data_IF_056359301991
#
_entry.id   IF_056359301991
#
_cell.length_a   1.000
_cell.length_b   1.000
_cell.length_c   1.000
_cell.angle_alpha   90.00
_cell.angle_beta   90.00
_cell.angle_gamma   90.00
#
_symmetry.space_group_name_H-M   'P 1'
#
loop_
_entity.id
_entity.type
_entity.pdbx_description
1 polymer ?
#
# COMPACT_ATOMS: atom_id res chain seq x y z
N UNK A 1 -13.66 19.79 -4.06
CA UNK A 1 -12.78 20.35 -2.64
C UNK A 1 -13.05 19.95 -1.28
N UNK A 2 -12.04 19.34 -1.05
CA UNK A 2 -12.33 19.47 0.71
C UNK A 2 -12.20 20.98 0.95
N UNK A 3 -13.65 21.45 1.35
CA UNK A 3 -13.73 22.95 2.30
C UNK A 3 -14.19 23.26 3.16
N UNK A 4 -13.97 21.91 3.90
CA UNK A 4 -13.93 21.99 5.22
C UNK A 4 -13.44 22.89 6.15
N UNK A 5 -13.88 23.93 7.16
CA UNK A 5 -12.44 24.87 7.71
C UNK A 5 -12.36 24.55 8.48
N UNK A 6 -13.03 23.77 9.68
CA UNK A 6 -13.42 23.22 10.68
C UNK A 6 -13.87 21.44 11.13
N UNK A 7 -13.66 21.01 12.02
CA UNK A 7 -13.80 19.86 12.42
C UNK A 7 -15.68 19.59 12.38
N UNK A 8 -16.01 20.80 12.69
CA UNK A 8 -17.78 20.41 13.08
C UNK A 8 -18.41 20.65 11.53
N UNK A 9 -18.06 21.55 10.47
CA UNK A 9 -18.51 21.80 9.31
C UNK A 9 -17.98 20.22 8.72
N UNK A 10 -17.23 19.25 9.35
CA UNK A 10 -16.67 17.76 8.64
C UNK A 10 -17.55 16.98 9.18
N UNK A 11 -17.86 16.65 10.22
CA UNK A 11 -18.81 16.10 11.02
C UNK A 11 -19.95 16.28 10.65
N UNK A 12 -20.75 17.75 10.37
CA UNK A 12 -22.12 18.22 9.78
C UNK A 12 -22.30 17.34 8.50
N UNK A 13 -20.85 17.46 7.41
CA UNK A 13 -21.44 16.76 6.20
C UNK A 13 -21.31 15.40 6.11
N UNK A 14 -20.57 14.31 7.11
CA UNK A 14 -20.64 13.30 7.36
C UNK A 14 -22.13 12.67 7.69
N UNK A 15 -22.78 13.59 9.09
CA UNK A 15 -23.95 13.29 9.12
C UNK A 15 -24.60 13.00 8.32
N UNK A 16 -25.03 14.46 7.49
CA UNK A 16 -25.98 14.78 6.06
C UNK A 16 -25.48 13.49 4.77
N UNK A 17 -24.65 12.93 5.14
CA UNK A 17 -24.61 11.36 4.26
C UNK A 17 -24.51 10.33 5.01
N UNK A 18 -25.28 10.16 6.09
CA UNK A 18 -26.02 9.11 6.74
C UNK A 18 -23.93 8.04 7.01
N UNK A 19 -22.96 8.93 6.84
CA UNK A 19 -21.76 8.27 6.73
C UNK A 19 -20.93 7.43 8.37
N UNK A 20 -20.63 6.49 8.74
CA UNK A 20 -20.25 5.99 9.93
C UNK A 20 -18.68 5.75 9.78
N UNK A 21 -18.51 7.25 10.32
CA UNK A 21 -16.67 7.44 10.38
C UNK A 21 -16.59 8.22 11.77
N UNK A 22 -15.52 6.97 12.33
CA UNK A 22 -15.42 8.06 13.73
C UNK A 22 -14.48 8.97 14.09
N UNK A 23 -14.65 9.53 15.10
CA UNK A 23 -13.85 10.72 15.69
C UNK A 23 -13.66 10.44 17.43
N UNK A 24 -12.34 10.64 17.58
CA UNK A 24 -12.08 11.20 18.94
C UNK A 24 -10.95 11.74 19.31
N UNK A 25 -11.39 12.71 20.45
CA UNK A 25 -10.48 13.67 20.51
C UNK A 25 -9.12 13.28 21.99
N UNK A 26 -9.17 11.90 21.98
CA UNK A 26 -8.37 11.15 22.76
C UNK A 26 -7.35 10.78 21.95
N UNK A 27 -6.64 11.73 21.64
CA UNK A 27 -5.44 11.33 20.47
C UNK A 27 -4.11 10.76 21.36
N UNK A 28 -4.25 10.58 22.70
CA UNK A 28 -3.47 9.49 23.86
C UNK A 28 -3.18 7.98 23.14
N UNK A 29 -4.33 7.76 22.57
CA UNK A 29 -4.45 6.16 22.09
C UNK A 29 -3.41 6.05 20.99
N UNK A 30 -3.51 6.83 20.28
CA UNK A 30 -2.26 6.90 19.10
C UNK A 30 -0.49 6.90 19.57
N UNK A 31 -0.79 6.86 20.72
CA UNK A 31 0.82 7.01 21.21
C UNK A 31 1.35 5.63 21.52
N UNK A 32 0.01 4.89 22.05
CA UNK A 32 0.88 3.51 22.45
C UNK A 32 1.67 2.85 22.29
N UNK A 33 2.43 1.67 22.53
CA UNK A 33 2.44 1.11 21.36
C UNK A 33 2.19 -0.43 21.41
N UNK A 34 2.64 -1.37 20.70
CA UNK A 34 1.88 -2.46 20.22
C UNK A 34 3.58 -3.73 20.16
N UNK A 35 2.86 -4.74 20.04
CA UNK A 35 4.34 -6.54 20.21
C UNK A 35 3.19 -7.03 18.69
N UNK A 36 4.37 -7.62 18.30
CA UNK A 36 4.50 -8.13 17.42
C UNK A 36 5.27 -9.49 17.03
N UNK A 37 5.12 -10.46 17.64
CA UNK A 37 6.12 -11.64 17.85
C UNK A 37 7.62 -11.00 18.63
N UNK A 38 7.23 -10.71 19.88
CA UNK A 38 8.05 -10.28 20.24
C UNK A 38 8.80 -9.03 20.58
N UNK A 39 8.73 -8.18 19.27
CA UNK A 39 8.81 -7.15 18.57
C UNK A 39 8.12 -5.94 18.76
N UNK A 40 8.80 -4.65 19.54
CA UNK A 40 7.98 -3.44 19.53
C UNK A 40 7.67 -3.00 18.61
N UNK A 41 6.53 -2.15 18.34
CA UNK A 41 5.75 -1.15 17.35
C UNK A 41 5.40 0.25 18.40
N UNK A 42 6.33 0.95 18.25
CA UNK A 42 6.48 2.60 19.22
C UNK A 42 4.95 2.65 19.35
N UNK A 43 4.47 3.37 18.34
CA UNK A 43 3.24 3.86 18.43
C UNK A 43 2.18 3.06 17.19
N UNK A 44 0.88 3.53 17.39
CA UNK A 44 -0.09 3.32 16.65
C UNK A 44 0.09 3.77 14.85
N UNK A 45 1.07 4.93 14.55
CA UNK A 45 0.79 5.47 13.15
C UNK A 45 1.83 4.82 11.91
N UNK A 46 1.41 4.47 11.15
CA UNK A 46 2.21 4.02 10.15
C UNK A 46 2.45 4.72 8.52
N UNK A 47 3.71 4.52 8.23
CA UNK A 47 3.50 5.31 7.20
C UNK A 47 3.32 3.47 5.80
N UNK A 48 2.23 4.12 4.97
CA UNK A 48 2.19 3.10 3.64
C UNK A 48 2.91 2.86 2.69
N UNK A 49 3.17 2.11 1.82
CA UNK A 49 3.89 1.82 0.65
C UNK A 49 3.80 2.63 -0.41
N UNK A 50 4.71 3.45 -0.82
CA UNK A 50 4.48 4.72 -1.85
C UNK A 50 5.77 4.39 -2.42
N UNK A 51 5.58 4.53 -3.66
CA UNK A 51 6.81 4.32 -5.06
C UNK A 51 7.35 5.43 -5.52
N UNK A 52 8.86 5.18 -5.04
CA UNK A 52 9.40 6.73 -5.89
C UNK A 52 10.07 6.93 -7.19
N UNK A 53 9.78 5.49 -7.99
CA UNK A 53 10.98 5.21 -9.17
C UNK A 53 11.77 6.00 -9.06
N UNK A 54 12.72 5.92 -8.24
CA UNK A 54 13.80 6.69 -7.82
C UNK A 54 14.94 5.94 -7.77
N UNK A 55 15.32 4.56 -8.22
CA UNK A 55 16.16 3.53 -7.56
C UNK A 55 17.29 3.59 -8.45
N UNK A 56 18.43 3.29 -8.08
CA UNK A 56 19.44 3.00 -8.81
C UNK A 56 19.30 1.88 -10.03
N UNK A 57 19.61 1.94 -11.59
CA UNK A 57 19.54 0.84 -12.49
C UNK A 57 19.62 -0.36 -12.19
N UNK A 58 20.75 -0.95 -11.40
CA UNK A 58 20.52 -2.25 -10.33
C UNK A 58 19.32 -2.68 -9.54
N UNK A 59 18.97 -1.76 -9.06
CA UNK A 59 17.63 -1.88 -7.94
C UNK A 59 17.71 -1.38 -6.79
N UNK A 60 19.04 -1.03 -6.46
CA UNK A 60 19.48 -0.69 -5.02
C UNK A 60 19.33 1.10 -4.58
N UNK A 61 18.96 0.82 -3.38
CA UNK A 61 18.28 2.52 -3.04
C UNK A 61 19.37 3.73 -3.64
N UNK A 62 18.45 4.46 -3.70
CA UNK A 62 19.60 5.98 -4.63
C UNK A 62 19.58 6.86 -2.96
N UNK A 63 20.06 8.01 -3.55
CA UNK A 63 19.95 9.01 -2.48
C UNK A 63 18.96 9.65 -2.26
N UNK A 64 17.73 9.49 -2.98
CA UNK A 64 16.32 10.09 -2.99
C UNK A 64 15.71 9.25 -2.09
N UNK A 65 15.72 7.71 -2.41
CA UNK A 65 15.09 6.39 -1.66
C UNK A 65 16.03 6.74 -0.13
N UNK A 66 17.20 7.19 0.17
CA UNK A 66 17.49 7.13 1.43
C UNK A 66 17.01 8.10 2.32
N UNK A 67 17.05 9.61 1.35
CA UNK A 67 16.72 10.66 1.99
C UNK A 67 14.72 10.46 2.12
N UNK A 68 13.79 9.67 1.51
CA UNK A 68 12.80 9.69 1.85
C UNK A 68 13.08 8.49 3.21
N UNK A 69 13.31 8.05 2.95
CA UNK A 69 12.86 6.82 4.35
C UNK A 69 13.91 7.36 5.63
N UNK A 70 14.83 8.12 6.06
CA UNK A 70 15.77 9.37 6.51
C UNK A 70 14.60 10.24 6.90
N UNK A 71 13.78 10.76 6.11
CA UNK A 71 12.69 11.62 6.55
C UNK A 71 11.36 11.04 7.31
N UNK A 72 11.24 10.01 6.95
CA UNK A 72 10.32 8.81 7.79
C UNK A 72 11.08 8.40 9.03
N UNK A 73 12.08 8.04 9.50
CA UNK A 73 12.85 7.68 10.20
C UNK A 73 12.74 9.26 11.43
N UNK A 74 13.07 10.18 11.01
CA UNK A 74 12.19 11.44 11.73
C UNK A 74 11.31 11.73 12.16
N UNK A 75 10.47 11.80 11.21
CA UNK A 75 8.87 11.74 11.19
C UNK A 75 7.63 10.44 12.61
N UNK A 76 9.21 9.82 13.30
CA UNK A 76 8.62 9.14 14.64
C UNK A 76 7.57 7.66 14.24
N UNK A 77 7.07 7.61 13.27
CA UNK A 77 5.83 6.12 12.49
C UNK A 77 6.54 4.99 13.40
N UNK A 78 5.56 4.29 14.06
CA UNK A 78 5.91 3.19 14.48
C UNK A 78 6.35 2.27 13.61
N UNK A 79 5.54 2.19 12.34
CA UNK A 79 5.54 1.32 11.23
C UNK A 79 6.15 2.61 9.72
N UNK A 80 7.07 1.68 9.42
CA UNK A 80 7.44 2.04 7.87
C UNK A 80 7.33 0.96 6.74
N UNK A 81 6.31 1.03 6.31
CA UNK A 81 6.46 0.11 4.98
C UNK A 81 7.21 0.65 3.99
N UNK A 82 8.03 -0.19 3.71
CA UNK A 82 9.01 0.15 2.22
C UNK A 82 8.15 -0.44 1.34
N UNK A 83 8.20 1.01 -0.31
CA UNK A 83 7.50 0.95 -1.21
C UNK A 83 7.85 -0.84 -2.30
N UNK A 84 7.15 -0.75 -3.17
CA UNK A 84 7.02 -2.41 -4.13
C UNK A 84 8.17 -2.73 -4.63
N UNK A 85 9.04 -3.56 -3.79
CA UNK A 85 10.20 -3.73 -4.00
C UNK A 85 10.31 -5.22 -4.60
N UNK A 86 10.62 -5.62 -6.29
CA UNK A 86 10.64 -6.37 -7.00
C UNK A 86 11.49 -7.77 -6.23
N UNK A 87 10.56 -8.70 -6.65
CA UNK A 87 11.54 -10.01 -5.94
C UNK A 87 12.71 -11.25 -7.29
N UNK A 88 11.79 -10.27 -8.58
CA UNK A 88 12.82 -10.35 -9.40
C UNK A 88 13.04 -9.74 -10.80
N UNK A 89 14.11 -9.64 -11.79
CA UNK A 89 14.40 -8.73 -12.50
C UNK A 89 12.79 -8.29 -13.60
N UNK A 90 12.13 -9.49 -13.72
CA UNK A 90 10.84 -9.89 -14.49
C UNK A 90 10.25 -9.42 -13.74
N UNK A 91 9.45 -9.28 -12.18
CA UNK A 91 8.66 -8.47 -11.60
C UNK A 91 8.61 -7.05 -11.67
N UNK A 92 9.51 -6.50 -11.80
CA UNK A 92 10.10 -4.84 -12.17
C UNK A 92 8.78 -4.04 -13.05
N UNK A 93 8.20 -3.27 -12.31
CA UNK A 93 7.60 -2.13 -13.13
C UNK A 93 8.32 -0.84 -14.13
N UNK A 94 9.51 -0.85 -13.62
CA UNK A 94 10.29 0.06 -14.64
C UNK A 94 11.61 -0.28 -14.16
N UNK A 95 12.84 0.42 -14.84
CA UNK A 95 14.59 0.14 -14.54
C UNK A 95 14.70 0.85 -13.33
N UNK A 96 13.84 1.79 -12.46
CA UNK A 96 13.69 2.69 -11.11
C UNK A 96 12.81 1.92 -10.06
N UNK A 97 12.56 0.59 -9.99
CA UNK A 97 11.75 0.32 -9.15
C UNK A 97 13.00 -0.35 -8.16
N UNK A 98 12.76 -0.50 -7.16
CA UNK A 98 13.80 -0.87 -6.10
C UNK A 98 13.53 -3.33 -6.13
N UNK A 99 14.89 -2.99 -6.27
CA UNK A 99 14.71 -4.59 -6.66
C UNK A 99 16.11 -5.24 -5.77
N UNK A 100 15.22 -6.04 -4.63
CA UNK A 100 16.42 -6.73 -3.64
C UNK A 100 16.57 -8.11 -4.17
N UNK A 101 18.33 -8.33 -4.76
CA UNK A 101 19.15 -9.49 -4.51
C UNK A 101 20.76 -9.49 -4.09
N UNK A 102 21.19 -10.89 -4.44
CA UNK A 102 22.67 -10.41 -3.58
C UNK A 102 23.49 -9.52 -4.13
N UNK A 103 23.48 -8.72 -5.01
CA UNK A 103 24.32 -7.88 -5.62
C UNK A 103 23.50 -5.82 -4.85
N UNK A 104 22.53 -6.24 -3.92
CA UNK A 104 21.69 -4.39 -3.62
C UNK A 104 21.58 -5.26 -2.18
N UNK A 105 21.58 -6.23 -1.35
CA UNK A 105 21.42 -6.36 -0.16
C UNK A 105 21.85 -5.75 0.80
N UNK A 106 23.43 -5.50 0.32
CA UNK A 106 24.35 -4.24 1.25
C UNK A 106 24.17 -2.87 1.61
N UNK A 107 23.22 -2.35 0.38
CA UNK A 107 23.12 -0.95 0.39
C UNK A 107 21.65 -1.30 1.19
N UNK A 108 20.86 -2.35 1.14
CA UNK A 108 19.56 -2.11 1.72
C UNK A 108 19.64 -2.18 3.40
N UNK A 109 20.58 -3.09 3.69
CA UNK A 109 20.93 -3.36 4.82
C UNK A 109 21.96 -1.79 5.39
N UNK A 110 22.71 -1.33 4.52
CA UNK A 110 23.20 0.38 4.93
C UNK A 110 21.95 1.35 5.11
N UNK A 111 21.22 1.15 4.62
CA UNK A 111 19.84 2.03 4.49
C UNK A 111 18.98 1.61 5.76
N UNK A 112 18.81 0.66 6.71
CA UNK A 112 18.32 -0.14 7.10
C UNK A 112 18.73 -0.44 8.33
N UNK A 113 20.14 0.52 8.70
CA UNK A 113 20.95 0.39 9.69
C UNK A 113 20.63 1.86 9.98
N UNK A 114 21.09 2.74 8.99
CA UNK A 114 20.95 4.27 8.87
C UNK A 114 19.57 4.80 9.18
N UNK A 115 18.31 4.06 9.11
CA UNK A 115 17.20 4.24 9.47
C UNK A 115 17.42 3.86 10.82
N UNK A 116 17.66 2.87 11.45
CA UNK A 116 17.58 2.61 13.09
C UNK A 116 18.28 3.67 13.87
N UNK A 117 19.62 4.20 13.23
CA UNK A 117 20.68 4.59 13.83
C UNK A 117 19.75 6.46 14.09
N UNK A 118 19.32 6.96 13.21
CA UNK A 118 18.46 7.71 12.98
C UNK A 118 17.64 7.90 13.79
N UNK A 119 16.69 7.08 13.92
CA UNK A 119 15.69 6.96 14.95
C UNK A 119 15.92 6.94 16.73
N UNK A 120 16.99 6.25 16.91
CA UNK A 120 17.89 6.27 18.33
C UNK A 120 18.03 7.40 18.62
N UNK A 121 18.72 8.27 17.43
CA UNK A 121 19.35 9.83 17.76
C UNK A 121 18.22 11.09 18.12
N UNK A 122 16.50 10.64 17.48
CA UNK A 122 15.42 11.68 17.65
C UNK A 122 14.78 11.52 18.68
N UNK A 123 15.00 10.20 19.53
CA UNK A 123 14.30 9.87 20.73
C UNK A 123 14.38 8.41 21.01
N UNK A 124 14.98 7.79 20.74
CA UNK A 124 14.42 5.61 20.59
C UNK A 124 13.19 5.13 20.29
N UNK A 125 13.04 5.94 19.55
CA UNK A 125 11.51 4.88 18.68
C UNK A 125 11.92 4.38 17.49
N UNK A 126 12.31 3.12 17.57
CA UNK A 126 12.89 2.67 16.44
C UNK A 126 11.95 1.88 15.47
N UNK A 127 11.13 2.46 14.02
CA UNK A 127 10.22 1.94 13.60
C UNK A 127 10.39 0.17 13.08
N UNK A 128 9.27 -0.16 13.12
CA UNK A 128 9.04 -1.57 12.54
C UNK A 128 8.94 -1.24 11.03
N UNK A 129 10.09 -2.37 10.76
CA UNK A 129 10.22 -2.30 9.18
C UNK A 129 9.39 -2.88 8.94
N UNK A 130 8.50 -2.76 7.09
CA UNK A 130 8.03 -4.30 6.41
C UNK A 130 8.39 -3.90 5.25
N UNK A 131 9.21 -4.36 4.15
CA UNK A 131 9.75 -4.66 3.20
C UNK A 131 8.46 -4.99 2.16
N UNK A 132 7.66 -4.40 0.86
CA UNK A 132 6.65 -5.01 0.12
C UNK A 132 7.42 -5.59 -1.09
N UNK A 133 7.45 -7.14 -1.17
CA UNK A 133 7.63 -7.58 -2.13
C UNK A 133 6.49 -7.83 -2.90
N UNK A 134 6.96 -7.60 -4.10
CA UNK A 134 6.10 -7.22 -5.16
C UNK A 134 6.42 -7.80 -6.64
N UNK A 135 5.55 -8.37 -7.08
CA UNK A 135 5.05 -8.60 -8.68
C UNK A 135 4.28 -7.44 -9.37
N UNK A 136 4.58 -6.85 -10.55
CA UNK A 136 4.74 -5.60 -11.44
C UNK A 136 3.44 -6.45 -12.24
N UNK A 137 3.83 -7.79 -12.84
CA UNK A 137 2.46 -8.14 -13.29
C UNK A 137 2.24 -7.33 -14.79
N UNK A 138 0.88 -6.86 -15.03
CA UNK A 138 0.52 -6.10 -16.93
C UNK A 138 1.41 -4.95 -16.44
N UNK A 139 1.22 -4.80 -14.86
CA UNK A 139 2.00 -3.13 -14.67
C UNK A 139 3.55 -3.13 -14.96
N UNK A 140 4.01 -4.18 -15.06
CA UNK A 140 5.59 -4.87 -15.02
C UNK A 140 5.96 -4.10 -16.63
N UNK A 141 7.26 -4.33 -17.04
CA UNK A 141 7.66 -4.23 -18.31
C UNK A 141 7.31 -5.42 -19.05
N UNK A 142 7.51 -6.36 -18.35
CA UNK A 142 6.90 -7.64 -18.93
C UNK A 142 6.01 -7.98 -19.36
N UNK A 143 4.95 -7.64 -18.75
CA UNK A 143 3.47 -7.37 -18.85
C UNK A 143 3.31 -9.16 -18.85
N UNK A 144 4.13 -9.72 -17.28
CA UNK A 144 3.59 -10.97 -17.20
C UNK A 144 2.23 -11.19 -16.58
N UNK A 145 0.98 -12.29 -17.71
CA UNK A 145 -0.91 -12.07 -16.95
C UNK A 145 -0.83 -13.38 -16.38
N UNK A 146 -1.91 -13.36 -15.30
CA UNK A 146 -2.06 -14.31 -15.32
C UNK A 146 -4.04 -15.25 -15.98
N UNK A 147 -4.46 -14.03 -16.62
CA UNK A 147 -5.50 -14.12 -17.38
C UNK A 147 -5.62 -12.84 -18.36
N UNK A 148 -6.38 -12.53 -19.43
CA UNK A 148 -7.04 -12.37 -20.46
C UNK A 148 -8.15 -11.26 -20.09
N UNK A 149 -8.44 -9.87 -20.09
CA UNK A 149 -9.40 -9.39 -20.42
C UNK A 149 -9.06 -8.43 -21.05
N UNK A 150 -10.16 -8.01 -22.14
CA UNK A 150 -9.76 -7.09 -23.40
C UNK A 150 -9.82 -5.70 -22.69
N UNK A 151 -10.56 -4.86 -21.32
CA UNK A 151 -10.41 -3.86 -21.11
C UNK A 151 -9.26 -3.90 -20.14
N UNK A 152 -8.99 -4.60 -19.33
CA UNK A 152 -7.79 -4.57 -18.63
C UNK A 152 -6.73 -4.78 -19.86
N UNK A 153 -6.61 -5.45 -20.86
CA UNK A 153 -5.26 -5.62 -21.73
C UNK A 153 -4.90 -4.26 -22.30
N UNK A 154 -6.23 -3.63 -23.29
CA UNK A 154 -5.83 -2.54 -23.59
C UNK A 154 -5.84 -1.45 -22.24
N UNK A 155 -5.42 -1.30 -21.34
CA UNK A 155 -5.47 -0.40 -20.34
C UNK A 155 -3.97 -0.20 -20.25
N UNK A 156 -3.50 -1.70 -19.56
CA UNK A 156 -2.27 -1.96 -19.65
C UNK A 156 -1.01 -2.25 -20.84
N UNK A 157 -1.55 -2.13 -21.95
CA UNK A 157 -0.94 -2.49 -23.05
C UNK A 157 -0.08 -3.51 -23.14
N UNK A 158 -1.72 -4.97 -22.87
CA UNK A 158 -0.73 -6.12 -22.86
C UNK A 158 -1.30 -6.56 -24.50
N UNK A 159 -0.42 -7.44 -25.00
CA UNK A 159 -0.86 -7.96 -26.44
C UNK A 159 -1.87 -8.86 -26.36
N UNK A 160 -3.17 -9.43 -26.60
CA UNK A 160 -3.47 -10.48 -27.19
C UNK A 160 -3.25 -11.80 -27.28
N UNK A 161 -1.68 -11.92 -27.67
CA UNK A 161 -1.40 -12.68 -28.17
C UNK A 161 -0.14 -13.15 -27.00
N UNK A 162 -0.12 -12.67 -26.25
CA UNK A 162 0.61 -12.79 -24.79
C UNK A 162 0.48 -14.14 -24.26
N UNK A 163 1.38 -14.76 -24.16
CA UNK A 163 1.36 -15.92 -22.88
C UNK A 163 0.48 -15.79 -21.60
N UNK A 164 -0.18 -16.38 -20.88
CA UNK A 164 -0.13 -16.73 -19.60
C UNK A 164 0.97 -17.00 -19.09
N UNK A 165 1.50 -16.79 -17.61
CA UNK A 165 2.34 -17.48 -16.76
C UNK A 165 1.79 -18.88 -16.79
N UNK A 166 2.55 -19.39 -16.43
CA UNK A 166 2.48 -21.14 -16.49
C UNK A 166 1.95 -21.24 -15.02
N UNK A 167 1.58 -22.25 -15.14
CA UNK A 167 1.97 -23.62 -13.67
C UNK A 167 3.36 -23.59 -13.01
N UNK A 168 3.90 -23.95 -14.06
CA UNK A 168 5.38 -24.01 -13.19
C UNK A 168 6.08 -23.25 -13.49
N UNK A 169 5.99 -21.80 -14.21
CA UNK A 169 6.35 -20.47 -13.72
C UNK A 169 6.11 -19.95 -12.46
N UNK A 170 4.57 -20.03 -12.15
CA UNK A 170 4.43 -19.51 -11.00
C UNK A 170 4.93 -20.37 -9.62
N UNK A 171 4.69 -21.87 -9.54
CA UNK A 171 5.85 -22.76 -8.63
C UNK A 171 7.07 -22.14 -8.73
N UNK A 172 8.03 -21.97 -9.97
CA UNK A 172 9.24 -20.89 -9.42
C UNK A 172 9.11 -19.83 -9.31
N UNK A 173 8.23 -19.08 -9.84
CA UNK A 173 7.83 -17.92 -8.95
C UNK A 173 7.94 -18.06 -7.36
N UNK A 174 7.69 -18.69 -6.48
CA UNK A 174 7.65 -19.16 -5.53
C UNK A 174 9.33 -19.11 -5.14
N UNK A 175 9.75 -19.29 -5.30
CA UNK A 175 11.33 -19.46 -5.02
C UNK A 175 11.89 -18.02 -4.64
N UNK A 176 11.35 -17.50 -5.95
CA UNK A 176 11.90 -15.76 -5.89
C UNK A 176 11.43 -15.05 -4.52
N UNK A 177 9.73 -15.45 -4.14
CA UNK A 177 9.79 -14.95 -2.93
C UNK A 177 10.51 -15.62 -2.02
N UNK A 178 10.94 -16.91 -1.39
CA UNK A 178 11.45 -17.19 -0.25
C UNK A 178 13.11 -16.69 -0.71
N UNK A 179 13.40 -16.31 -1.30
CA UNK A 179 15.33 -16.06 -1.59
C UNK A 179 14.91 -14.06 -1.26
N UNK A 180 14.05 -13.40 -1.92
CA UNK A 180 13.57 -12.27 -1.64
C UNK A 180 13.40 -12.03 0.11
N UNK A 181 12.59 -13.02 0.72
CA UNK A 181 12.68 -12.90 2.12
C UNK A 181 13.94 -13.13 3.09
N UNK A 182 14.76 -14.26 2.07
CA UNK A 182 15.85 -14.33 2.76
C UNK A 182 16.60 -12.79 3.00
N UNK A 183 16.97 -12.22 2.18
CA UNK A 183 17.41 -11.15 1.60
C UNK A 183 17.23 -10.00 2.39
N UNK A 184 15.57 -10.13 2.58
CA UNK A 184 15.33 -9.09 3.62
C UNK A 184 15.69 -9.12 5.36
N UNK A 185 15.42 -10.62 5.69
CA UNK A 185 15.72 -10.53 6.59
C UNK A 185 17.54 -10.23 6.85
N UNK A 186 18.50 -11.07 6.22
CA UNK A 186 19.74 -10.23 5.78
C UNK A 186 20.01 -8.58 6.12
N UNK A 187 19.02 -7.81 5.46
CA UNK A 187 18.99 -6.36 5.00
C UNK A 187 18.38 -6.08 6.52
N UNK A 188 18.11 -6.78 7.95
CA UNK A 188 17.55 -6.28 8.99
C UNK A 188 16.23 -5.68 8.82
N UNK A 189 15.40 -6.09 7.75
CA UNK A 189 13.60 -5.76 8.11
C UNK A 189 12.98 -6.50 8.97
N UNK A 190 12.10 -6.11 9.44
CA UNK A 190 11.50 -6.46 10.94
C UNK A 190 10.38 -7.79 10.19
N UNK A 191 9.62 -7.34 8.98
CA UNK A 191 9.06 -7.96 8.09
C UNK A 191 8.98 -7.95 6.65
N UNK A 192 8.45 -8.99 5.73
CA UNK A 192 8.04 -8.89 4.71
C UNK A 192 6.58 -8.50 4.29
N UNK A 193 6.15 -8.59 3.14
CA UNK A 193 4.66 -7.46 2.59
C UNK A 193 4.70 -8.16 1.52
N UNK A 194 4.02 -9.43 1.59
CA UNK A 194 3.52 -10.17 0.14
C UNK A 194 2.50 -9.49 -0.25
N UNK A 195 2.60 -8.50 -1.16
CA UNK A 195 1.64 -7.38 -1.90
C UNK A 195 0.56 -8.24 -2.62
N UNK A 196 -0.39 -8.29 -2.28
CA UNK A 196 -1.55 -9.11 -2.95
C UNK A 196 -2.79 -7.95 -2.99
N UNK A 197 -2.33 -6.73 -3.84
CA UNK A 197 -3.47 -5.93 -4.59
C UNK A 197 -3.18 -5.13 -5.64
N UNK A 198 -4.33 -4.28 -6.07
CA UNK A 198 -4.34 -3.34 -7.04
C UNK A 198 -4.09 -4.10 -8.42
N UNK A 199 -5.08 -5.70 -8.80
CA UNK A 199 -4.31 -5.43 -9.94
C UNK A 199 -2.97 -6.44 -10.22
N UNK A 200 -1.94 -5.94 -9.87
CA UNK A 200 -0.42 -6.39 -9.46
C UNK A 200 -0.33 -7.97 -9.38
N UNK A 201 0.54 -8.85 -10.23
CA UNK A 201 0.12 -10.54 -10.55
C UNK A 201 -0.36 -11.17 -9.33
N UNK A 202 0.03 -10.74 -7.70
CA UNK A 202 -0.82 -11.83 -7.03
C UNK A 202 -2.50 -11.52 -6.72
N UNK A 203 -2.60 -9.98 -6.85
CA UNK A 203 -4.35 -9.38 -6.96
C UNK A 203 -4.73 -9.93 -8.01
N UNK A 204 -4.56 -10.33 -9.66
CA UNK A 204 -4.58 -10.95 -10.54
C UNK A 204 -4.92 -12.47 -10.14
N UNK A 205 -4.09 -12.60 -9.93
CA UNK A 205 -4.23 -14.43 -9.56
C UNK A 205 -5.79 -14.79 -8.61
N UNK A 206 -5.30 -14.20 -7.64
CA UNK A 206 -6.68 -13.82 -6.68
C UNK A 206 -8.34 -13.93 -7.73
N UNK A 207 -8.33 -13.32 -8.58
CA UNK A 207 -9.13 -12.48 -9.49
C UNK A 207 -9.55 -13.99 -10.55
N UNK A 208 -8.67 -15.05 -11.20
CA UNK A 208 -8.63 -15.37 -11.99
C UNK A 208 -9.08 -16.38 -12.25
N UNK A 209 -10.70 -16.01 -12.47
CA UNK A 209 -11.52 -17.17 -11.73
C UNK A 209 -11.83 -17.81 -13.99
N UNK A 210 -11.37 -17.50 -14.64
CA UNK A 210 -10.60 -18.03 -16.08
C UNK A 210 -10.29 -18.93 -16.29
N UNK A 211 -9.35 -18.57 -15.46
CA UNK A 211 -7.68 -19.51 -15.49
C UNK A 211 -7.80 -20.96 -14.82
N UNK A 212 -7.30 -21.75 -16.32
CA UNK A 212 -7.09 -22.80 -15.91
C UNK A 212 -5.99 -23.59 -15.40
N UNK A 213 -5.83 -25.01 -14.83
CA UNK A 213 -4.84 -25.20 -14.00
C UNK A 213 -5.18 -25.08 -12.40
N UNK A 214 -4.05 -25.19 -11.67
CA UNK A 214 -4.46 -25.60 -10.36
C UNK A 214 -4.30 -23.99 -9.36
N UNK A 215 -3.96 -22.97 -10.05
CA UNK A 215 -3.57 -21.83 -9.83
C UNK A 215 -4.92 -20.89 -10.04
N UNK A 216 -6.10 -21.64 -10.78
CA UNK A 216 -7.29 -20.63 -11.64
C UNK A 216 -8.67 -20.85 -11.35
N UNK A 217 -9.52 -20.58 -11.40
CA UNK A 217 -10.70 -21.06 -11.59
C UNK A 217 -11.58 -20.86 -9.55
N UNK A 218 -11.34 -22.13 -9.32
CA UNK A 218 -12.13 -21.91 -8.00
C UNK A 218 -11.39 -21.89 -7.20
N UNK A 219 -12.13 -21.08 -5.48
CA UNK A 219 -11.16 -20.05 -4.79
C UNK A 219 -9.73 -20.97 -4.05
N UNK A 220 -10.07 -22.70 -4.05
CA UNK A 220 -8.73 -23.21 -3.56
C UNK A 220 -7.60 -22.90 -4.11
N UNK A 221 -8.16 -22.88 -5.43
CA UNK A 221 -6.83 -22.99 -6.71
C UNK A 221 -5.93 -21.11 -6.65
N UNK A 222 -6.85 -20.03 -6.74
CA UNK A 222 -6.84 -19.12 -7.26
C UNK A 222 -6.23 -18.18 -5.43
N UNK A 223 -6.18 -18.84 -4.60
CA UNK A 223 -5.41 -18.92 -3.51
C UNK A 223 -4.77 -19.45 -2.92
N UNK A 224 -3.82 -20.71 -3.85
CA UNK A 224 -2.97 -21.37 -3.06
C UNK A 224 -1.58 -20.86 -3.69
N UNK A 225 -1.34 -19.83 -4.62
CA UNK A 225 -0.28 -19.54 -4.25
C UNK A 225 0.14 -18.69 -3.79
N UNK A 226 -0.42 -17.58 -3.23
CA UNK A 226 -0.05 -16.83 -1.77
C UNK A 226 -0.04 -17.78 -0.54
N UNK A 227 -0.62 -18.77 -0.33
CA UNK A 227 -0.96 -19.36 0.80
C UNK A 227 0.71 -20.32 0.42
N UNK A 228 1.19 -20.88 -0.41
CA UNK A 228 2.02 -21.97 -0.90
C UNK A 228 3.33 -20.63 -0.61
N UNK A 229 3.65 -19.15 -1.16
CA UNK A 229 4.28 -18.39 -0.60
C UNK A 229 4.60 -18.37 0.97
N UNK A 230 3.44 -18.05 1.56
CA UNK A 230 3.32 -17.70 2.76
C UNK A 230 4.36 -19.55 3.69
N UNK A 231 3.74 -20.51 3.52
CA UNK A 231 4.37 -21.74 3.86
C UNK A 231 5.81 -21.99 3.54
N UNK A 232 6.48 -21.55 2.73
CA UNK A 232 7.66 -22.21 2.38
C UNK A 232 8.67 -20.46 3.11
N UNK A 233 8.35 -19.55 3.46
CA UNK A 233 9.14 -18.52 3.82
C UNK A 233 8.67 -19.15 5.47
N UNK A 234 7.39 -18.92 5.88
CA UNK A 234 8.12 -19.72 7.32
C UNK A 234 8.64 -20.44 7.70
N UNK A 235 8.58 -22.22 6.91
CA UNK A 235 9.59 -22.68 6.55
C UNK A 235 10.91 -22.67 6.45
N UNK A 236 11.23 -21.73 5.76
CA UNK A 236 12.77 -21.27 5.30
C UNK A 236 13.26 -20.09 6.18
N UNK A 237 12.79 -19.25 6.55
CA UNK A 237 13.29 -17.70 6.61
C UNK A 237 12.93 -17.33 7.92
N UNK A 238 12.24 -17.57 8.47
CA UNK A 238 11.42 -17.09 9.92
C UNK A 238 11.84 -15.70 10.23
N UNK A 239 11.17 -14.99 9.24
CA UNK A 239 11.01 -13.47 9.40
C UNK A 239 9.46 -13.18 9.87
N UNK A 240 8.80 -12.02 10.03
CA UNK A 240 7.61 -11.80 10.27
C UNK A 240 7.07 -11.76 8.93
N UNK A 241 5.87 -11.96 8.57
CA UNK A 241 4.88 -11.73 7.15
C UNK A 241 3.97 -10.73 7.53
N UNK A 242 3.56 -9.57 6.97
CA UNK A 242 2.77 -9.61 6.37
C UNK A 242 2.04 -9.39 4.99
N UNK A 243 0.66 -9.48 4.78
CA UNK A 243 -0.16 -9.43 3.90
C UNK A 243 -0.94 -7.94 3.69
N UNK A 244 -0.50 -6.97 2.06
CA UNK A 244 -1.69 -6.04 2.22
C UNK A 244 -2.41 -6.36 0.85
N UNK A 245 -3.25 -7.00 1.11
CA UNK A 245 -4.86 -7.31 0.46
C UNK A 245 -5.96 -6.29 0.01
N UNK A 246 -6.12 -6.19 -1.00
CA UNK A 246 -7.38 -6.14 -1.45
C UNK A 246 -8.93 -6.47 -0.64
N UNK A 247 -9.58 -5.82 -0.43
CA UNK A 247 -11.10 -6.32 0.28
C UNK A 247 -11.48 -6.58 -1.07
N UNK A 248 -11.80 -5.58 -1.86
CA UNK A 248 -12.34 -5.62 -3.12
C UNK A 248 -11.53 -4.94 -3.81
N UNK A 249 -11.44 -5.45 -5.54
CA UNK A 249 -11.31 -4.75 -6.76
C UNK A 249 -12.33 -4.03 -7.06
N UNK A 250 -13.43 -4.04 -7.07
CA UNK A 250 -14.49 -3.30 -7.95
C UNK A 250 -14.48 -3.48 -9.43
N UNK A 251 -14.07 -4.67 -9.59
CA UNK A 251 -14.00 -5.12 -11.34
C UNK A 251 -15.71 -5.64 -11.57
N UNK A 252 -15.66 -6.08 -12.50
CA UNK A 252 -16.11 -6.69 -13.22
C UNK A 252 -16.07 -8.43 -12.73
N UNK A 253 -17.19 -8.91 -13.11
CA UNK A 253 -17.12 -10.71 -13.12
C UNK A 253 -16.98 -11.01 -14.65
N UNK A 254 -15.84 -12.13 -14.55
CA UNK A 254 -15.47 -12.92 -13.45
C UNK A 254 -14.24 -12.51 -13.26
N UNK A 255 -13.30 -11.57 -13.33
CA UNK A 255 -12.43 -11.35 -13.69
C UNK A 255 -12.20 -10.60 -12.03
N UNK A 256 -12.86 -10.39 -11.51
CA UNK A 256 -13.13 -9.92 -9.91
C UNK A 256 -12.09 -10.66 -8.81
N UNK A 257 -11.26 -10.08 -7.94
CA UNK A 257 -11.77 -10.56 -6.29
C UNK A 257 -12.48 -9.53 -5.76
N UNK A 258 -13.20 -10.23 -4.68
CA UNK A 258 -13.96 -9.57 -3.53
C UNK A 258 -15.00 -8.51 -3.99
N UNK A 259 -15.51 -8.99 -5.19
CA UNK A 259 -16.94 -8.46 -5.62
C UNK A 259 -17.89 -9.35 -6.13
N UNK A 260 -18.92 -9.00 -6.24
CA UNK A 260 -20.00 -10.06 -6.75
C UNK A 260 -20.89 -9.77 -8.23
N UNK A 261 -21.56 -10.36 -8.95
CA UNK A 261 -22.50 -10.26 -10.20
C UNK A 261 -22.77 -9.00 -10.24
N UNK A 262 -22.91 -7.93 -9.71
CA UNK A 262 -23.47 -7.23 -9.40
C UNK A 262 -22.30 -5.48 -8.88
N UNK A 263 -20.98 -6.04 -8.97
CA UNK A 263 -20.19 -5.12 -9.28
C UNK A 263 -20.12 -4.71 -7.19
N UNK A 264 -20.64 -5.34 -6.41
CA UNK A 264 -20.80 -4.79 -4.94
C UNK A 264 -19.65 -5.63 -4.42
N UNK A 265 -18.96 -4.98 -3.06
CA UNK A 265 -18.14 -5.99 -2.63
C UNK A 265 -18.91 -6.98 -1.69
N UNK A 266 -17.96 -8.11 -1.65
CA UNK A 266 -17.98 -9.20 -1.10
C UNK A 266 -17.17 -9.82 -0.46
N UNK A 267 -17.01 -9.34 0.45
CA UNK A 267 -16.06 -9.91 1.88
C UNK A 267 -16.16 -11.64 2.37
N UNK A 268 -17.10 -12.45 1.77
CA UNK A 268 -16.69 -14.16 2.03
C UNK A 268 -15.12 -14.58 1.65
N UNK A 269 -14.67 -14.33 0.22
CA UNK A 269 -13.28 -14.92 -0.71
C UNK A 269 -12.02 -14.21 0.52
N UNK A 270 -12.10 -12.85 0.92
CA UNK A 270 -11.03 -11.84 1.27
C UNK A 270 -11.07 -12.16 2.71
N UNK A 271 -12.25 -12.09 3.72
CA UNK A 271 -12.04 -12.69 4.69
C UNK A 271 -11.84 -14.38 5.21
N UNK A 272 -12.41 -15.44 4.05
CA UNK A 272 -11.89 -16.53 4.24
C UNK A 272 -10.14 -16.44 4.29
N UNK A 273 -9.90 -16.05 3.14
CA UNK A 273 -8.32 -15.92 2.90
C UNK A 273 -7.50 -15.28 4.38
N UNK A 274 -7.72 -14.37 4.77
CA UNK A 274 -7.28 -13.57 5.73
C UNK A 274 -7.32 -14.62 6.85
N UNK A 275 -8.56 -15.45 7.32
CA UNK A 275 -8.15 -16.30 8.03
C UNK A 275 -7.22 -17.69 7.80
N UNK A 276 -7.21 -18.23 6.55
CA UNK A 276 -6.39 -19.20 6.51
C UNK A 276 -5.12 -18.99 6.45
N UNK A 277 -4.84 -17.44 6.10
CA UNK A 277 -3.75 -16.75 6.15
C UNK A 277 -2.85 -16.57 7.99
N UNK A 278 -3.85 -16.12 8.23
CA UNK A 278 -3.71 -16.12 10.45
C UNK A 278 -3.58 -17.55 10.73
N UNK A 279 -4.59 -18.15 10.14
CA UNK A 279 -3.74 -19.77 10.85
C UNK A 279 -2.38 -20.26 10.52
N UNK A 280 -1.87 -19.40 9.44
CA UNK A 280 -0.46 -19.74 8.65
C UNK A 280 0.54 -18.74 9.04
N UNK A 281 -0.20 -18.04 10.58
CA UNK A 281 1.19 -17.10 11.35
C UNK A 281 1.10 -15.72 10.95
N UNK A 282 0.16 -15.62 9.78
CA UNK A 282 0.32 -14.03 9.25
C UNK A 282 -0.51 -12.93 10.22
N UNK A 283 -0.05 -12.26 11.07
CA UNK A 283 -0.48 -11.50 12.05
C UNK A 283 -0.67 -10.02 11.90
N UNK A 284 0.02 -9.50 10.55
CA UNK A 284 -0.12 -7.97 10.24
C UNK A 284 -0.69 -7.99 9.04
N UNK A 285 -2.30 -7.49 8.51
CA UNK A 285 -2.61 -7.07 7.60
C UNK A 285 -3.00 -5.96 6.92
N UNK A 286 -2.43 -5.32 6.28
CA UNK A 286 -2.68 -4.11 5.75
C UNK A 286 -3.93 -4.09 4.48
N UNK A 287 -5.10 -3.75 4.78
CA UNK A 287 -5.76 -3.62 4.00
C UNK A 287 -6.09 -2.03 3.05
N UNK A 288 -6.90 -2.55 1.82
CA UNK A 288 -6.84 -2.04 0.83
C UNK A 288 -8.21 -1.96 -0.65
N UNK A 289 -7.88 -1.33 -1.90
CA UNK A 289 -9.43 -1.75 -2.37
C UNK A 289 -9.19 -1.04 -3.77
N UNK A 290 -9.72 -1.81 -4.45
CA UNK A 290 -9.47 -0.94 -6.23
C UNK A 290 -8.21 -1.26 -6.87
N UNK A 291 -8.12 -0.82 -7.96
CA UNK A 291 -6.97 -0.18 -8.50
C UNK A 291 -6.94 1.32 -9.14
N UNK A 292 -5.23 1.65 -8.98
CA UNK A 292 -5.06 2.62 -8.62
C UNK A 292 -5.41 3.35 -10.27
N UNK A 293 -4.82 2.06 -11.44
CA UNK A 293 -5.29 2.40 -12.77
C UNK A 293 -6.41 2.17 -13.57
N UNK A 294 -7.66 1.82 -12.59
CA UNK A 294 -9.15 1.56 -13.39
C UNK A 294 -10.01 2.46 -12.41
N UNK A 295 -9.71 2.16 -11.18
CA UNK A 295 -10.72 2.78 -10.00
C UNK A 295 -10.36 3.36 -8.93
N UNK A 296 -9.43 4.47 -9.52
CA UNK A 296 -8.92 5.30 -8.62
C UNK A 296 -9.34 5.82 -7.31
N UNK A 297 -10.63 6.07 -7.69
CA UNK A 297 -11.53 6.81 -5.95
C UNK A 297 -11.77 5.93 -5.37
N UNK A 298 -11.76 4.95 -5.50
CA UNK A 298 -11.83 3.25 -5.01
C UNK A 298 -10.37 3.36 -3.55
N UNK A 299 -9.18 3.47 -4.00
CA UNK A 299 -8.12 3.27 -3.49
C UNK A 299 -7.37 4.50 -2.78
N UNK A 300 -7.87 5.81 -3.27
CA UNK A 300 -6.95 6.63 -3.08
C UNK A 300 -8.69 8.14 -2.99
N UNK A 301 -9.13 8.46 -1.95
CA UNK A 301 -10.19 9.17 -2.40
C UNK A 301 -9.42 10.62 -2.47
N UNK A 302 -10.37 11.38 -3.31
CA UNK A 302 -9.50 12.67 -3.82
C UNK A 302 -10.72 13.90 -4.29
N UNK A 303 -10.48 14.71 -4.00
CA UNK A 303 -11.24 16.32 -4.22
C UNK A 303 -11.81 16.03 -6.00
N UNK A 304 -10.99 15.73 -6.52
CA UNK A 304 -10.47 15.34 -8.04
C UNK A 304 -9.39 14.47 -8.69
N UNK A 305 -9.84 14.26 -9.74
CA UNK A 305 -8.51 13.42 -10.14
C UNK A 305 -7.98 14.10 -11.34
N UNK A 306 -6.79 14.00 -11.91
CA UNK A 306 -6.34 14.19 -13.45
C UNK A 306 -7.44 14.53 -14.25
N UNK A 307 -7.29 15.53 -14.78
CA UNK A 307 -8.49 16.34 -16.11
C UNK A 307 -9.69 15.12 -16.87
N UNK A 308 -9.44 13.81 -16.80
CA UNK A 308 -10.18 12.94 -17.58
C UNK A 308 -11.16 11.88 -16.66
N UNK A 309 -10.59 12.25 -15.53
CA UNK A 309 -11.15 11.22 -14.59
C UNK A 309 -11.91 12.02 -13.87
N UNK A 310 -13.78 12.24 -14.00
CA UNK A 310 -14.40 12.88 -12.35
C UNK A 310 -14.62 11.76 -11.60
N UNK A 311 -14.75 11.12 -10.52
CA UNK A 311 -14.47 10.42 -9.67
C UNK A 311 -16.35 10.07 -9.51
N UNK A 312 -17.24 8.80 -9.38
CA UNK A 312 -18.65 8.95 -9.80
C UNK A 312 -19.17 8.99 -8.02
N UNK A 313 -18.48 9.00 -7.11
CA UNK A 313 -19.12 8.99 -5.94
C UNK A 313 -18.33 10.29 -4.78
N UNK A 314 -18.75 11.14 -3.77
CA UNK A 314 -17.97 12.21 -2.98
C UNK A 314 -17.13 10.94 -2.27
N UNK A 315 -15.88 11.80 -2.19
CA UNK A 315 -14.60 11.02 -1.35
C UNK A 315 -14.92 10.79 -0.23
N UNK A 316 -16.17 11.42 0.82
CA UNK A 316 -16.70 10.95 1.79
C UNK A 316 -17.18 9.59 1.92
N UNK A 317 -17.02 8.96 0.40
CA UNK A 317 -18.19 7.51 0.36
C UNK A 317 -16.97 6.77 0.59
N UNK A 318 -15.86 7.26 -0.73
CA UNK A 318 -14.86 6.53 -0.64
C UNK A 318 -13.76 6.04 0.67
N UNK A 319 -13.78 7.02 1.33
CA UNK A 319 -12.80 7.17 2.41
C UNK A 319 -13.40 5.82 3.80
N UNK A 320 -15.28 6.51 3.86
CA UNK A 320 -16.03 5.40 4.59
C UNK A 320 -16.02 3.90 4.25
N UNK A 321 -15.67 3.76 3.26
CA UNK A 321 -15.59 2.35 2.17
C UNK A 321 -14.25 1.76 3.52
N UNK A 322 -13.46 2.56 2.50
CA UNK A 322 -11.85 1.75 3.47
C UNK A 322 -12.08 1.83 5.21
N UNK A 323 -12.61 2.40 5.52
CA UNK A 323 -12.60 2.31 6.97
C UNK A 323 -13.50 0.87 7.58
N UNK A 324 -14.37 1.29 6.83
CA UNK A 324 -15.44 -0.18 7.04
C UNK A 324 -14.69 -1.12 6.84
N UNK A 325 -13.76 -1.51 5.59
CA UNK A 325 -12.95 -2.62 5.24
C UNK A 325 -12.06 -2.97 6.41
N UNK A 326 -11.38 -1.86 7.06
CA UNK A 326 -10.68 -2.04 7.96
C UNK A 326 -11.29 -2.75 9.27
N UNK A 327 -12.72 -2.17 9.56
CA UNK A 327 -13.30 -2.59 10.81
C UNK A 327 -13.57 -4.06 10.32
N UNK A 328 -14.16 -4.50 9.54
CA UNK A 328 -15.31 -5.69 8.93
C UNK A 328 -13.74 -6.71 9.27
N UNK A 329 -12.06 -6.74 9.23
CA UNK A 329 -10.94 -7.50 9.72
C UNK A 329 -10.62 -7.23 10.57
N UNK A 330 -10.92 -6.40 11.48
CA UNK A 330 -10.29 -6.27 12.47
C UNK A 330 -11.20 -6.18 13.79
N UNK A 331 -12.49 -6.89 13.35
CA UNK A 331 -13.66 -7.23 14.57
C UNK A 331 -13.79 -8.47 14.09
N UNK A 332 -13.57 -8.98 12.90
CA UNK A 332 -13.45 -10.58 12.81
C UNK A 332 -12.23 -11.29 13.21
N UNK A 333 -10.99 -10.44 13.24
CA UNK A 333 -9.50 -11.60 13.70
C UNK A 333 -9.04 -10.29 14.50
N UNK A 334 -9.66 -10.14 15.98
CA UNK A 334 -9.29 -9.24 17.00
C UNK A 334 -7.56 -9.97 17.51
N UNK A 335 -6.87 -10.53 17.21
CA UNK A 335 -5.80 -11.29 17.62
C UNK A 335 -4.26 -10.77 16.38
N UNK A 336 -5.01 -10.75 15.21
CA UNK A 336 -3.79 -9.67 14.58
C UNK A 336 -4.17 -8.31 14.43
N UNK A 337 -2.96 -8.02 13.95
CA UNK A 337 -3.04 -6.31 13.58
C UNK A 337 -3.20 -6.14 12.18
N UNK A 338 -4.40 -5.02 11.79
CA UNK A 338 -4.96 -4.82 10.73
C UNK A 338 -4.23 -3.16 10.81
N UNK A 339 -3.84 -2.81 9.51
CA UNK A 339 -3.50 -1.01 9.26
C UNK A 339 -4.85 -0.71 8.33
N UNK A 340 -5.11 0.16 9.27
CA UNK A 340 -6.26 0.88 8.04
C UNK A 340 -5.72 2.13 7.51
N UNK A 341 -6.15 2.08 6.19
CA UNK A 341 -5.97 3.10 5.16
C UNK A 341 -7.08 4.23 4.65
N UNK A 342 -6.55 5.10 3.80
CA UNK A 342 -7.44 5.92 3.30
C UNK A 342 -7.67 7.48 3.81
N UNK A 343 -7.24 7.71 4.82
CA UNK A 343 -7.06 9.35 5.54
C UNK A 343 -6.76 10.34 5.55
N UNK A 344 -5.46 9.95 4.28
CA UNK A 344 -5.39 11.36 3.23
C UNK A 344 -6.45 12.33 3.05
N UNK A 345 -7.34 11.86 2.31
CA UNK A 345 -8.56 13.23 2.33
C UNK A 345 -9.17 13.98 3.68
N UNK A 346 -8.71 13.21 4.77
CA UNK A 346 -9.17 14.44 6.02
C UNK A 346 -8.23 15.39 6.03
N UNK A 347 -6.77 15.58 5.44
CA UNK A 347 -5.73 16.48 5.80
C UNK A 347 -5.53 16.77 7.28
N UNK A 348 -5.50 17.42 7.63
CA UNK A 348 -5.29 18.22 9.14
C UNK A 348 -6.41 17.23 10.42
N UNK A 349 -7.27 16.73 10.02
CA UNK A 349 -7.99 16.10 10.54
C UNK A 349 -7.76 14.63 10.79
N UNK A 350 -7.15 13.81 10.32
CA UNK A 350 -6.83 12.97 10.61
C UNK A 350 -6.41 12.49 11.54
N UNK A 351 -5.65 13.14 13.22
CA UNK A 351 -5.59 12.82 14.40
C UNK A 351 -6.51 11.98 14.88
N UNK A 352 -7.87 12.68 14.25
CA UNK A 352 -9.23 12.48 15.24
C UNK A 352 -9.94 11.24 14.31
N UNK A 353 -9.65 11.48 13.37
CA UNK A 353 -10.45 10.04 12.60
C UNK A 353 -9.84 8.96 12.90
N UNK A 354 -8.41 8.58 12.79
CA UNK A 354 -7.37 7.82 13.16
C UNK A 354 -7.40 7.60 14.89
N UNK A 355 -7.99 8.17 15.72
CA UNK A 355 -8.13 8.22 17.22
C UNK A 355 -9.19 7.39 17.20
N UNK A 356 -10.48 8.00 16.44
CA UNK A 356 -11.85 7.53 16.54
C UNK A 356 -11.48 5.83 16.13
N UNK A 357 -11.12 5.78 14.82
CA UNK A 357 -10.58 4.11 14.23
C UNK A 357 -10.09 3.23 15.47
N UNK A 358 -9.26 3.85 16.19
CA UNK A 358 -8.29 2.77 17.19
C UNK A 358 -9.56 2.33 17.77
N UNK A 359 -9.60 3.62 18.93
CA UNK A 359 -10.73 3.62 20.12
C UNK A 359 -11.67 2.72 20.02
N UNK A 360 -12.32 2.87 18.81
CA UNK A 360 -13.43 1.70 18.36
C UNK A 360 -12.66 0.24 17.64
N UNK A 361 -12.04 0.42 17.95
CA UNK A 361 -11.54 -0.94 17.71
C UNK A 361 -11.38 -0.96 16.08
N UNK A 362 -11.40 -0.17 15.16
CA UNK A 362 -11.38 -0.50 13.41
C UNK A 362 -10.45 -0.67 12.92
N UNK A 363 -9.37 -1.13 13.85
CA UNK A 363 -7.59 -1.10 13.33
C UNK A 363 -7.44 -1.24 14.70
N UNK A 364 -5.54 -1.52 14.67
CA UNK A 364 -5.06 -1.23 15.51
C UNK A 364 -3.90 -0.62 15.30
N UNK A 365 -3.57 0.21 13.65
CA UNK A 365 -2.84 1.13 13.25
C UNK A 365 -3.38 1.56 12.15
N UNK A 366 -3.10 2.77 12.02
CA UNK A 366 -3.95 3.76 11.12
C UNK A 366 -2.50 4.17 9.89
N UNK A 367 -2.62 3.88 9.12
CA UNK A 367 -1.30 3.92 8.01
C UNK A 367 -1.68 5.75 6.84
N UNK A 368 -0.98 5.82 6.48
CA UNK A 368 -1.02 7.21 5.95
C UNK A 368 0.12 6.85 4.65
N UNK A 369 -0.48 7.18 3.50
CA UNK A 369 0.29 7.37 1.86
C UNK A 369 1.01 8.13 0.96
N UNK A 370 0.07 8.51 0.63
CA UNK A 370 0.38 10.12 -0.03
C UNK A 370 0.75 11.38 0.84
N UNK A 371 -0.29 11.72 2.43
CA UNK A 371 0.27 11.93 3.32
C UNK A 371 1.72 12.49 3.84
N UNK A 372 2.13 10.78 3.77
CA UNK A 372 3.82 10.88 4.36
C UNK A 372 4.92 11.55 3.06
N UNK A 373 4.60 11.42 2.09
CA UNK A 373 4.99 12.32 0.89
C UNK A 373 5.27 13.94 0.88
N UNK A 374 3.64 14.38 1.57
CA UNK A 374 3.81 15.78 1.55
C UNK A 374 4.14 16.23 3.44
N UNK A 375 4.04 14.99 4.08
CA UNK A 375 4.46 15.83 5.47
C UNK A 375 4.42 14.43 6.16
N UNK A 376 6.23 13.81 5.83
CA UNK A 376 6.80 12.67 6.64
C UNK A 376 6.98 12.44 8.04
N UNK A 377 6.61 13.71 8.87
CA UNK A 377 7.07 13.89 10.07
C UNK A 377 5.39 14.54 10.93
N UNK A 378 4.21 13.68 10.13
CA UNK A 378 2.81 13.72 10.69
C UNK A 378 3.12 12.83 11.85
N UNK A 379 3.58 12.05 12.22
CA UNK A 379 3.73 11.20 13.45
C UNK A 379 4.07 11.47 14.62
N UNK A 380 5.16 12.24 14.12
CA UNK A 380 6.25 12.94 15.60
C UNK A 380 4.93 13.95 15.86
N UNK A 381 4.58 15.15 15.14
CA UNK A 381 3.56 16.19 15.18
C UNK A 381 2.11 15.93 15.61
N UNK A 382 1.49 14.47 15.17
CA UNK A 382 0.69 13.99 16.46
C UNK A 382 0.96 13.92 18.05
N UNK A 383 2.36 13.40 17.72
CA UNK A 383 2.91 12.43 19.25
C UNK A 383 3.31 13.33 20.29
N UNK A 384 3.85 14.18 20.01
CA UNK A 384 4.34 15.54 20.62
C UNK A 384 3.16 16.96 20.84
N UNK A 385 2.26 17.27 19.66
CA UNK A 385 1.51 18.34 19.44
C UNK A 385 0.45 18.20 19.10
N UNK A 386 -0.56 16.76 19.76
CA UNK A 386 -1.79 15.89 19.46
C UNK A 386 -2.22 17.02 18.23
N UNK A 387 -1.60 17.59 17.32
CA UNK A 387 -2.15 17.46 15.77
C UNK A 387 -1.32 17.54 15.08
N UNK A 388 -1.99 18.01 13.39
CA UNK A 388 -0.81 17.78 12.04
C UNK A 388 -1.22 19.41 11.23
N UNK A 389 -0.03 20.15 10.92
CA UNK A 389 -0.74 21.11 10.63
C UNK A 389 -1.08 21.53 8.94
N UNK A 390 -2.25 21.98 9.02
CA UNK A 390 -2.80 21.87 7.44
C UNK A 390 -1.79 22.63 6.12
N UNK A 391 -1.03 23.34 6.30
CA UNK A 391 0.13 23.73 5.61
C UNK A 391 1.36 22.91 4.97
N UNK A 392 1.13 21.42 6.24
CA UNK A 392 2.01 20.22 5.32
C UNK A 392 1.00 19.43 4.80
N UNK A 393 -0.35 19.74 5.25
CA UNK A 393 -0.78 18.35 5.03
C UNK A 393 -1.11 17.68 3.51
N UNK A 394 -1.58 16.71 3.14
CA UNK A 394 -1.41 16.14 1.63
C UNK A 394 -2.70 17.01 1.18
N UNK A 395 -2.78 17.67 0.10
CA UNK A 395 -4.11 18.47 -0.34
C UNK A 395 -5.21 17.89 -1.44
N UNK A 396 -4.55 16.20 -1.64
CA UNK A 396 -5.23 14.86 -2.74
C UNK A 396 -5.05 15.68 -3.80
N UNK A 397 -3.94 16.31 -4.56
CA UNK A 397 -3.79 16.80 -5.95
C UNK A 397 -3.41 15.58 -6.76
N UNK A 398 -3.47 14.13 -6.30
CA UNK A 398 -2.71 13.23 -7.36
C UNK A 398 -1.20 13.29 -8.27
N UNK A 399 -0.73 14.45 -8.13
CA UNK A 399 0.01 14.79 -8.83
C UNK A 399 1.33 13.96 -8.40
N UNK A 400 1.79 13.29 -7.40
CA UNK A 400 2.36 12.26 -6.82
C UNK A 400 2.12 11.06 -7.93
N UNK A 401 0.34 10.96 -8.05
CA UNK A 401 0.19 9.32 -8.65
C UNK A 401 0.61 9.57 -10.25
N UNK A 402 0.33 10.69 -10.67
CA UNK A 402 0.75 11.28 -12.01
C UNK A 402 2.58 11.05 -12.65
N UNK A 403 3.30 11.73 -11.65
CA UNK A 403 4.44 11.43 -11.68
C UNK A 403 4.92 9.84 -11.71
N UNK A 404 4.10 8.91 -10.91
CA UNK A 404 4.72 7.64 -10.69
C UNK A 404 4.08 6.63 -11.99
N UNK A 405 2.64 7.24 -12.80
CA UNK A 405 2.61 6.77 -13.75
C UNK A 405 2.75 7.15 -14.85
N UNK A 406 3.95 8.19 -15.02
CA UNK A 406 4.24 8.68 -16.50
C UNK A 406 6.48 8.02 -15.82
N UNK A 407 6.39 7.07 -15.01
CA UNK A 407 7.59 6.57 -14.54
C UNK A 407 8.64 7.69 -14.26
N UNK A 408 8.60 8.71 -13.51
CA UNK A 408 9.54 10.20 -13.02
C UNK A 408 9.19 9.70 -11.72
N UNK A 409 10.32 10.30 -10.92
CA UNK A 409 11.13 10.71 -9.85
C UNK A 409 9.48 11.03 -9.04
N UNK A 410 8.98 10.40 -8.06
CA UNK A 410 7.96 10.45 -7.19
C UNK A 410 7.81 10.82 -6.18
N UNK A 411 7.30 11.73 -5.57
CA UNK A 411 7.21 12.44 -4.32
C UNK A 411 5.65 13.74 -4.36
N UNK A 412 6.19 14.59 -3.31
CA UNK A 412 5.16 15.26 -3.32
C UNK A 412 5.24 16.57 -3.95
N UNK A 413 5.03 17.51 -5.22
CA UNK A 413 5.17 18.30 -6.19
C UNK A 413 4.93 19.45 -5.52
N UNK A 414 4.09 19.35 -4.10
CA UNK A 414 3.45 20.73 -3.97
C UNK A 414 4.12 21.11 -1.88
N UNK A 415 4.85 20.01 -1.45
CA UNK A 415 5.19 20.01 -0.61
C UNK A 415 6.58 20.17 -0.36
N UNK A 416 7.17 19.55 -1.90
CA UNK A 416 8.51 18.71 -1.79
C UNK A 416 9.11 19.35 -3.35
N UNK A 417 8.88 20.66 -3.34
CA UNK A 417 8.93 21.37 -4.87
C UNK A 417 10.08 21.81 -5.60
N UNK A 418 10.95 21.58 -4.63
CA UNK A 418 12.40 22.00 -4.91
C UNK A 418 12.96 20.57 -5.69
N UNK A 419 12.70 19.12 -5.19
CA UNK A 419 12.90 17.94 -6.16
C UNK A 419 11.85 17.50 -6.97
N UNK A 420 10.59 17.50 -6.51
CA UNK A 420 9.75 17.24 -7.77
C UNK A 420 8.85 17.75 -8.54
N UNK A 421 8.86 19.47 -8.60
CA UNK A 421 7.88 20.41 -9.05
C UNK A 421 8.81 19.76 -10.67
N UNK A 422 10.26 20.12 -10.73
CA UNK A 422 10.91 19.80 -12.18
C UNK A 422 10.48 18.83 -13.13
N UNK A 423 10.25 17.69 -12.34
CA UNK A 423 9.77 16.16 -13.01
C UNK A 423 8.65 16.38 -14.00
N UNK A 424 7.14 17.39 -12.57
CA UNK A 424 6.43 17.48 -12.99
C UNK A 424 6.22 18.30 -14.46
N UNK A 425 6.97 19.36 -14.75
CA UNK A 425 6.60 20.19 -15.24
C UNK A 425 6.62 19.72 -16.56
N UNK A 426 7.83 18.87 -16.81
CA UNK A 426 8.70 17.88 -17.89
C UNK A 426 6.97 17.04 -18.42
N UNK A 427 5.82 16.54 -17.57
CA UNK A 427 5.01 15.99 -18.03
C UNK A 427 4.12 16.68 -18.26
N UNK A 428 3.88 17.84 -17.96
CA UNK A 428 2.83 18.99 -18.82
C UNK A 428 3.45 19.24 -19.95
N UNK A 429 4.64 19.86 -19.67
CA UNK A 429 4.57 20.19 -21.47
C UNK A 429 4.78 19.24 -22.29
N UNK A 430 4.97 18.01 -22.17
CA UNK A 430 4.64 17.18 -23.09
C UNK A 430 3.39 16.39 -23.50
N UNK A 431 2.12 16.91 -22.23
CA UNK A 431 1.00 16.50 -22.52
C UNK A 431 0.23 17.88 -23.45
N UNK A 432 0.87 19.19 -23.33
CA UNK A 432 0.74 20.30 -24.35
C UNK A 432 0.78 19.85 -26.14
N UNK A 433 2.03 19.06 -26.18
CA UNK A 433 2.53 19.54 -27.57
C UNK A 433 1.80 18.03 -28.05
N UNK A 434 0.65 17.30 -27.44
CA UNK A 434 0.20 16.40 -28.60
C UNK A 434 -1.00 16.88 -28.22
N UNK A 435 -1.88 17.88 -28.18
CA UNK A 435 -3.01 18.86 -28.49
C UNK A 435 -2.31 19.87 -29.64
#
# INVERSE_FOLDING_TARGET
>A
MNTHTDIDELKEAIKERNLDIPFSDNLEILKGNLELNGKVIPNKLAIHPMEGCDAKLNGAPSELTERRYLRYARGKAGLIWFEATAVSKEARANDKQLFLNHETVNEFSALVKKIKDESVKIGNQVPYLVLQLAHSGRFGENKIIAIHDEKLDKLSNVNYNSSLITDQELEELENFYVEASKLAKEAGFDAIDIKSCHRYLLSEILGARTRKGIFGGKYENRTRFIKEVVDSINKEVGIDIAVRLNISDFLHYPISWGTNKKGEADLSEPLKLIEELREKGVKLINVTAGSPYINPHINRPADGEAKKYTPPEHPLIGVERLIKFSKNVQEKFRDIIVVGTGLSWFRHFVPFVAAGMVEKGYCKIVGLGRMAFAYPDFAKDIIENNNMEENKSCITCNRCAELKANQKITGCVIRDKDVYLKPYMVILRKNKSKR
#
